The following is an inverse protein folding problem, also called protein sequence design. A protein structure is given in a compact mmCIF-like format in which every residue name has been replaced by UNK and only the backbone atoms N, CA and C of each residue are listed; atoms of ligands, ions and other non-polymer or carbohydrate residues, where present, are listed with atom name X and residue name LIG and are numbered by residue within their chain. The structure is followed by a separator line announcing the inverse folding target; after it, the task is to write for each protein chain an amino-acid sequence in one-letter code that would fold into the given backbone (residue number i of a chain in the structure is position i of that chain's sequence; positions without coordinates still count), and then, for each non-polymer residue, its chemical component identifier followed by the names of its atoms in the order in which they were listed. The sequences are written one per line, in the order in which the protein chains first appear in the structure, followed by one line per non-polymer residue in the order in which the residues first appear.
data_IF_744897960851
#
_entry.id   IF_744897960851
#
_cell.length_a   1.000
_cell.length_b   1.000
_cell.length_c   1.000
_cell.angle_alpha   90.00
_cell.angle_beta   90.00
_cell.angle_gamma   90.00
#
_symmetry.space_group_name_H-M   'P 1'
#
loop_
_entity.id
_entity.type
_entity.pdbx_description
1 polymer ?
#
# COMPACT_ATOMS: atom_id res chain seq x y z
N UNK A 1 -1.82 8.30 9.61
CA UNK A 1 -2.87 7.74 9.89
C UNK A 1 -3.18 6.84 9.05
N UNK A 2 -4.12 5.64 9.26
CA UNK A 2 -4.48 4.74 8.16
C UNK A 2 -5.97 4.47 8.91
N UNK A 3 -6.75 3.47 8.24
CA UNK A 3 -8.25 2.93 8.42
C UNK A 3 -8.34 1.87 7.08
N UNK A 4 -8.62 0.96 8.11
CA UNK A 4 -9.24 0.05 7.22
C UNK A 4 -10.31 -0.21 6.95
N UNK A 5 -11.44 -0.37 5.89
CA UNK A 5 -12.37 -0.68 5.64
C UNK A 5 -12.46 -2.25 5.33
N UNK A 6 -12.72 -2.69 6.55
CA UNK A 6 -12.79 -4.46 7.01
C UNK A 6 -14.21 -5.32 5.79
N UNK A 7 -15.30 -4.29 5.50
CA UNK A 7 -16.49 -4.96 4.85
C UNK A 7 -16.00 -4.83 3.23
N UNK A 8 -15.42 -3.90 2.51
CA UNK A 8 -15.02 -3.81 1.58
C UNK A 8 -13.42 -4.00 1.07
N UNK A 9 -13.18 -4.74 2.28
CA UNK A 9 -11.33 -4.60 1.70
C UNK A 9 -10.59 -3.39 1.17
N UNK A 10 -10.86 -2.30 1.70
CA UNK A 10 -10.08 -0.85 1.24
C UNK A 10 -8.95 -0.66 2.42
N UNK A 11 -7.51 -0.26 2.32
CA UNK A 11 -6.86 0.06 3.21
C UNK A 11 -6.66 1.58 2.94
N UNK A 12 -6.69 2.55 3.65
CA UNK A 12 -6.82 3.83 3.87
C UNK A 12 -5.65 4.44 4.42
N UNK A 13 -4.79 5.21 3.62
CA UNK A 13 -3.65 5.89 4.60
C UNK A 13 -3.60 7.44 4.09
N UNK A 14 -3.18 8.43 5.42
CA UNK A 14 -2.88 9.67 5.09
C UNK A 14 -1.62 10.00 5.86
N UNK A 15 -0.73 10.44 4.91
CA UNK A 15 0.58 11.34 6.12
C UNK A 15 0.04 12.35 6.79
N UNK A 16 0.80 12.95 7.92
CA UNK A 16 0.64 13.57 9.04
C UNK A 16 1.35 15.05 8.55
N UNK A 17 2.04 14.88 7.27
CA UNK A 17 3.13 16.24 7.00
C UNK A 17 2.67 16.61 5.51
N UNK A 18 2.01 15.91 5.06
CA UNK A 18 1.24 16.51 4.07
C UNK A 18 -0.21 16.39 3.81
N UNK A 19 -0.92 17.05 3.17
CA UNK A 19 -2.31 16.69 2.91
C UNK A 19 -2.73 16.20 1.54
N UNK A 20 -2.22 14.91 2.26
CA UNK A 20 -2.83 13.66 0.94
C UNK A 20 -3.35 12.50 1.59
N UNK A 21 -4.22 11.98 0.87
CA UNK A 21 -5.18 10.93 1.52
C UNK A 21 -5.25 9.99 0.54
N UNK A 22 -4.56 8.82 0.04
CA UNK A 22 -4.95 7.88 -1.24
C UNK A 22 -5.49 6.22 -0.14
N UNK A 23 -5.64 5.01 -0.64
CA UNK A 23 -6.76 4.15 -0.53
C UNK A 23 -5.72 2.91 -1.63
N UNK A 24 -5.94 1.85 -0.66
CA UNK A 24 -5.63 0.57 -1.49
C UNK A 24 -6.84 -0.42 -1.92
N UNK A 25 -7.13 -0.99 -2.33
CA UNK A 25 -8.33 -1.77 -2.91
C UNK A 25 -7.82 -3.32 -2.89
N UNK A 26 -7.68 -3.90 -1.71
CA UNK A 26 -6.80 -5.55 -1.57
C UNK A 26 -7.60 -6.27 -2.75
N UNK A 27 -8.88 -6.56 -3.08
CA UNK A 27 -9.01 -7.21 -4.14
C UNK A 27 -8.96 -7.00 -5.85
N UNK A 28 -7.73 -5.73 -5.60
CA UNK A 28 -7.23 -5.71 -6.64
C UNK A 28 -6.21 -6.60 -6.74
N UNK A 29 -5.58 -6.93 -5.88
CA UNK A 29 -4.28 -8.16 -5.69
C UNK A 29 -4.56 -9.36 -5.77
N UNK A 30 -3.36 -10.49 -6.20
CA UNK A 30 -3.21 -11.88 -6.25
C UNK A 30 -2.90 -11.94 -5.16
N UNK A 31 -3.65 -12.15 -3.77
CA UNK A 31 -3.45 -12.76 -2.83
C UNK A 31 -3.22 -14.14 -2.44
N UNK A 32 -2.59 -14.97 -3.27
CA UNK A 32 -2.72 -16.67 -2.83
C UNK A 32 -1.58 -16.79 -2.68
N UNK A 33 -1.32 -17.99 -2.61
CA UNK A 33 0.67 -18.79 -2.62
C UNK A 33 1.31 -17.95 -3.93
N UNK A 34 0.77 -18.12 -5.05
CA UNK A 34 1.62 -17.88 -6.16
C UNK A 34 1.50 -15.80 -6.41
N UNK A 35 0.88 -15.74 -5.45
CA UNK A 35 1.00 -14.28 -5.88
C UNK A 35 2.39 -13.19 -5.52
N UNK A 36 2.61 -12.20 -6.03
CA UNK A 36 3.99 -11.09 -6.50
C UNK A 36 3.81 -10.69 -5.04
N UNK A 37 5.29 -10.41 -4.25
CA UNK A 37 5.32 -9.46 -3.79
C UNK A 37 5.49 -8.26 -3.84
N UNK A 38 4.61 -6.53 -3.59
CA UNK A 38 4.58 -5.82 -4.28
C UNK A 38 4.56 -4.57 -3.81
N UNK A 39 5.26 -3.53 -3.83
CA UNK A 39 5.67 -2.56 -3.43
C UNK A 39 5.34 -0.84 -3.51
N UNK A 40 4.58 -0.54 -2.63
CA UNK A 40 3.92 1.59 -3.23
C UNK A 40 5.15 2.32 -1.93
N UNK A 41 6.24 2.80 -2.98
CA UNK A 41 7.07 3.16 -2.59
C UNK A 41 6.73 4.97 -2.00
N UNK A 42 6.88 5.26 -0.82
CA UNK A 42 6.48 6.11 -0.13
C UNK A 42 7.79 7.12 -0.08
N UNK A 43 9.01 6.62 -0.32
CA UNK A 43 10.23 7.33 -0.32
C UNK A 43 10.20 8.47 -1.28
N UNK A 44 11.14 9.80 -0.37
CA UNK A 44 11.37 11.04 -1.25
C UNK A 44 10.47 11.49 -1.44
N UNK A 45 8.87 11.84 -0.44
CA UNK A 45 8.01 12.66 -0.83
C UNK A 45 7.32 12.15 -1.70
N UNK A 46 7.30 11.10 -1.99
CA UNK A 46 6.23 10.65 -3.39
C UNK A 46 4.69 10.38 -2.77
N UNK A 47 3.95 10.97 -3.62
CA UNK A 47 2.78 11.32 -3.18
C UNK A 47 1.81 10.73 -3.88
N UNK A 48 0.66 9.64 -3.28
CA UNK A 48 -0.29 9.17 -4.00
C UNK A 48 -1.82 10.03 -3.84
N UNK A 49 -2.55 10.41 -4.83
CA UNK A 49 -4.33 10.63 -4.46
C UNK A 49 -4.97 10.12 -4.80
N UNK A 50 -6.18 9.43 -3.97
CA UNK A 50 -7.45 8.74 -4.31
C UNK A 50 -6.80 7.43 -4.42
N UNK A 51 -7.48 6.28 -5.55
CA UNK A 51 -6.83 5.04 -5.33
C UNK A 51 -5.47 4.71 -6.26
N UNK A 52 -4.72 3.92 -5.41
CA UNK A 52 -3.79 4.05 -5.23
C UNK A 52 -3.12 2.17 -6.01
N UNK A 53 -3.82 1.14 -6.08
CA UNK A 53 -3.45 0.03 -6.40
C UNK A 53 -2.59 -0.05 -7.39
N UNK A 54 -2.84 0.41 -8.21
CA UNK A 54 -2.07 0.37 -10.19
C UNK A 54 -0.73 0.73 -9.69
N UNK A 55 -0.30 1.06 -8.62
CA UNK A 55 0.91 2.34 -8.37
C UNK A 55 1.71 1.56 -8.14
N UNK A 56 1.86 0.22 -7.35
CA UNK A 56 2.47 -1.01 -6.59
C UNK A 56 3.42 -1.41 -7.80
N UNK A 57 4.36 -1.67 -7.61
CA UNK A 57 6.00 -2.32 -8.35
C UNK A 57 5.87 -3.78 -7.52
N UNK A 58 5.91 -5.00 -8.64
CA UNK A 58 6.89 -5.83 -7.86
C UNK A 58 8.56 -5.69 -7.41
N UNK A 59 8.43 -5.73 -6.36
CA UNK A 59 9.29 -5.62 -5.49
C UNK A 59 10.35 -7.17 -4.12
N UNK A 60 11.30 -7.07 -4.29
CA UNK A 60 11.79 -8.32 -3.71
C UNK A 60 11.69 -8.31 -1.96
N UNK A 61 10.95 -9.04 -1.07
CA UNK A 61 10.42 -8.66 0.12
C UNK A 61 11.64 -8.37 1.34
N UNK A 62 11.44 -7.35 1.96
CA UNK A 62 12.64 -6.59 2.84
C UNK A 62 12.64 -7.00 3.84
N UNK A 63 14.32 -7.82 4.37
CA UNK A 63 14.55 -8.64 5.30
C UNK A 63 13.82 -7.89 6.66
N UNK A 64 13.48 -8.32 7.38
CA UNK A 64 13.02 -7.95 8.97
C UNK A 64 14.62 -8.10 9.83
N UNK A 65 15.01 -6.79 10.31
CA UNK A 65 15.57 -6.80 11.96
C UNK A 65 15.41 -7.70 12.27
N UNK A 66 16.36 -8.71 12.81
CA UNK A 66 16.58 -10.03 13.54
C UNK A 66 17.81 -9.80 14.90
N UNK A 67 17.47 -11.32 15.50
CA UNK A 67 18.73 -11.40 16.54
C UNK A 67 20.14 -11.48 15.62
#
# INVERSE_FOLDING_TARGET
RSVSDQKNRVYYFETALTPNTFWVKLNDFDLSEKGHVMKLDLGNYQTYNGEASGSFKPAPAFKFLGI
#
